data_IF_283773861022
#
_entry.id   IF_283773861022
#
_cell.length_a   1.000
_cell.length_b   1.000
_cell.length_c   1.000
_cell.angle_alpha   90.00
_cell.angle_beta   90.00
_cell.angle_gamma   90.00
#
_symmetry.space_group_name_H-M   'P 1'
#
loop_
_entity.id
_entity.type
_entity.pdbx_description
1 polymer ?
#
# COMPACT_ATOMS: atom_id res chain seq x y z
N UNK A 1 -9.28 8.49 -3.11
CA UNK A 1 -9.85 7.85 -4.16
C UNK A 1 -10.84 9.30 -5.09
N UNK A 2 -11.15 10.28 -4.49
CA UNK A 2 -11.71 11.20 -5.43
C UNK A 2 -11.72 11.80 -6.93
N UNK A 3 -10.21 11.80 -6.98
CA UNK A 3 -9.67 12.76 -7.69
C UNK A 3 -9.82 11.83 -9.26
N UNK A 4 -9.74 10.34 -9.05
CA UNK A 4 -10.27 9.71 -10.66
C UNK A 4 -11.44 9.67 -10.63
N UNK A 5 -12.27 9.58 -9.87
CA UNK A 5 -13.68 9.79 -10.17
C UNK A 5 -14.09 11.10 -10.97
N UNK A 6 -13.23 12.73 -10.15
CA UNK A 6 -13.81 13.74 -10.61
C UNK A 6 -12.96 13.44 -12.12
N UNK A 7 -11.83 13.15 -12.47
CA UNK A 7 -11.33 13.34 -13.81
C UNK A 7 -12.28 12.54 -14.75
N UNK A 8 -12.88 11.54 -14.27
CA UNK A 8 -14.11 10.59 -15.34
C UNK A 8 -15.23 11.51 -15.38
N UNK A 9 -15.80 12.26 -14.18
CA UNK A 9 -16.87 13.29 -14.31
C UNK A 9 -16.67 14.41 -15.34
N UNK A 10 -15.45 14.76 -15.25
CA UNK A 10 -15.29 15.78 -16.18
C UNK A 10 -14.63 15.93 -17.30
N UNK A 11 -14.08 14.66 -17.80
CA UNK A 11 -14.26 13.96 -19.31
C UNK A 11 -15.44 14.01 -19.74
N UNK A 12 -16.77 12.88 -18.81
CA UNK A 12 -18.22 12.78 -19.57
C UNK A 12 -18.84 14.39 -19.49
N UNK A 13 -19.03 15.14 -18.58
CA UNK A 13 -19.89 16.07 -18.84
C UNK A 13 -18.52 17.19 -20.26
N UNK A 14 -17.28 17.29 -20.57
CA UNK A 14 -17.07 18.00 -21.50
C UNK A 14 -16.98 17.22 -22.39
N UNK A 15 -17.72 15.66 -22.67
CA UNK A 15 -17.56 15.35 -24.18
C UNK A 15 -19.09 15.40 -24.84
N UNK A 16 -19.63 15.57 -23.26
CA UNK A 16 -21.55 15.61 -23.59
C UNK A 16 -21.60 17.05 -24.27
N UNK A 17 -21.03 17.87 -23.12
CA UNK A 17 -20.65 19.37 -23.79
C UNK A 17 -20.45 19.92 -25.31
N UNK A 18 -19.68 19.07 -25.79
CA UNK A 18 -19.02 19.48 -26.70
C UNK A 18 -20.08 18.90 -28.01
N UNK A 19 -20.40 17.61 -27.97
CA UNK A 19 -21.30 17.19 -28.61
C UNK A 19 -22.86 18.25 -28.86
N UNK A 20 -23.16 18.56 -27.85
CA UNK A 20 -24.14 19.26 -27.79
C UNK A 20 -24.52 20.46 -28.41
N UNK A 21 -22.61 21.21 -28.39
CA UNK A 21 -22.48 22.18 -29.29
C UNK A 21 -22.26 21.55 -30.90
N UNK A 22 -21.63 20.66 -31.12
CA UNK A 22 -21.67 20.16 -32.46
C UNK A 22 -23.00 20.16 -33.28
N UNK A 23 -24.04 19.31 -32.49
CA UNK A 23 -25.26 18.81 -32.96
C UNK A 23 -26.08 20.67 -33.46
N UNK A 24 -25.50 21.60 -32.12
CA UNK A 24 -26.69 22.40 -32.44
C UNK A 24 -25.89 23.34 -33.58
N UNK A 25 -24.95 23.60 -34.10
CA UNK A 25 -24.22 24.43 -35.21
C UNK A 25 -23.75 23.92 -36.39
N UNK A 26 -23.60 22.52 -36.44
CA UNK A 26 -22.95 21.81 -37.13
C UNK A 26 -24.22 21.23 -37.87
N UNK A 27 -24.98 20.51 -37.61
CA UNK A 27 -25.64 19.68 -37.89
C UNK A 27 -27.04 20.04 -38.91
N UNK A 28 -27.43 21.69 -39.00
CA UNK A 28 -28.43 22.13 -39.90
C UNK A 28 -27.69 22.80 -41.06
N UNK A 29 -26.73 23.02 -40.88
CA UNK A 29 -26.02 23.44 -42.18
C UNK A 29 -24.82 21.79 -43.38
N UNK A 30 -24.73 20.92 -42.57
CA UNK A 30 -24.25 19.52 -43.00
C UNK A 30 -25.14 19.05 -44.00
N UNK A 31 -26.60 19.16 -43.55
CA UNK A 31 -28.03 18.09 -43.69
C UNK A 31 -29.20 19.15 -44.71
N UNK A 32 -28.39 20.82 -45.18
CA UNK A 32 -29.13 21.76 -45.62
C UNK A 32 -29.78 21.12 -47.09
N UNK A 33 -29.18 20.89 -47.96
CA UNK A 33 -29.12 20.45 -49.37
C UNK A 33 -30.17 19.25 -49.61
N UNK A 34 -30.05 18.29 -48.31
CA UNK A 34 -30.76 17.07 -48.89
C UNK A 34 -32.29 17.43 -48.26
N UNK A 35 -32.48 18.28 -47.32
CA UNK A 35 -33.93 18.91 -46.68
C UNK A 35 -34.73 19.98 -47.68
N UNK A 36 -33.56 20.77 -48.00
CA UNK A 36 -34.12 21.63 -48.82
C UNK A 36 -34.51 21.29 -50.42
N UNK A 37 -33.80 20.09 -51.08
CA UNK A 37 -34.37 19.45 -51.74
C UNK A 37 -35.38 18.96 -51.88
N UNK A 38 -35.48 17.89 -50.83
CA UNK A 38 -36.92 17.01 -50.72
C UNK A 38 -38.24 17.97 -50.35
N UNK A 39 -37.88 19.60 -49.76
CA UNK A 39 -38.70 20.14 -49.28
C UNK A 39 -39.18 20.77 -50.75
N UNK A 40 -38.51 21.42 -51.86
CA UNK A 40 -38.60 21.95 -52.81
C UNK A 40 -39.42 21.15 -53.76
N UNK A 41 -39.17 19.90 -53.28
CA UNK A 41 -39.89 18.92 -54.27
C UNK A 41 -41.48 18.99 -54.02
N UNK A 42 -41.36 19.04 -52.61
CA UNK A 42 -43.14 18.99 -52.35
C UNK A 42 -43.46 20.46 -52.42
N UNK A 43 -42.94 21.51 -52.37
CA UNK A 43 -43.43 22.62 -52.44
C UNK A 43 -43.89 23.27 -54.13
N UNK A 44 -43.54 22.40 -54.87
CA UNK A 44 -43.24 22.89 -56.12
C UNK A 44 -44.75 23.00 -56.76
N UNK A 45 -45.55 22.10 -56.87
CA UNK A 45 -46.43 22.23 -56.73
C UNK A 45 -47.69 23.31 -56.59
N UNK A 46 -47.38 23.91 -55.25
CA UNK A 46 -48.05 24.54 -54.28
C UNK A 46 -47.70 25.91 -54.96
N UNK A 47 -46.01 26.36 -55.07
CA UNK A 47 -45.32 27.40 -55.44
C UNK A 47 -45.93 27.86 -56.72
N UNK A 48 -46.46 27.03 -58.00
CA UNK A 48 -46.63 27.06 -59.07
C UNK A 48 -48.25 27.14 -59.40
N UNK A 49 -48.97 26.92 -58.17
CA UNK A 49 -50.38 27.33 -58.30
C UNK A 49 -50.20 28.83 -57.03
N UNK A 50 -49.91 28.63 -56.36
CA UNK A 50 -49.95 30.55 -55.92
C UNK A 50 -49.26 31.47 -56.71
N UNK A 51 -48.42 31.14 -57.44
CA UNK A 51 -47.90 31.96 -58.73
C UNK A 51 -48.69 32.90 -59.45
N UNK A 52 -49.69 31.23 -60.31
CA UNK A 52 -50.60 31.49 -61.08
C UNK A 52 -51.53 32.46 -61.01
N UNK A 53 -52.13 32.07 -59.30
CA UNK A 53 -53.06 32.67 -58.39
C UNK A 53 -52.66 34.57 -58.33
N UNK A 54 -51.52 34.63 -57.97
CA UNK A 54 -50.69 36.12 -58.19
C UNK A 54 -50.94 36.87 -58.60
N UNK A 55 -50.39 36.29 -60.16
CA UNK A 55 -50.48 36.46 -61.30
C UNK A 55 -51.92 37.06 -62.27
N UNK A 56 -52.69 36.48 -61.94
CA UNK A 56 -54.06 37.15 -62.10
C UNK A 56 -54.62 38.06 -61.09
N UNK A 57 -54.13 38.54 -60.42
CA UNK A 57 -54.46 39.40 -59.16
C UNK A 57 -53.44 40.69 -59.08
N UNK A 58 -52.84 41.60 -60.54
CA UNK A 58 -51.70 42.57 -60.42
C UNK A 58 -52.32 43.67 -59.15
N UNK A 59 -51.33 44.36 -59.00
CA UNK A 59 -50.73 45.66 -58.02
C UNK A 59 -51.97 45.18 -56.58
N UNK A 60 -52.58 46.33 -56.28
CA UNK A 60 -53.08 46.65 -54.82
C UNK A 60 -53.78 45.42 -54.54
N UNK A 61 -54.15 44.70 -55.10
CA UNK A 61 -55.33 43.35 -55.18
C UNK A 61 -54.53 41.94 -55.04
N UNK A 62 -53.43 42.10 -54.69
CA UNK A 62 -52.68 40.69 -54.63
C UNK A 62 -52.43 40.86 -53.15
N UNK A 63 -52.05 41.75 -52.68
CA UNK A 63 -52.36 41.95 -51.41
C UNK A 63 -52.71 41.98 -50.13
N UNK A 64 -54.08 41.97 -50.79
CA UNK A 64 -55.27 41.12 -50.33
C UNK A 64 -55.69 40.46 -50.55
N UNK A 65 -55.63 39.23 -51.89
CA UNK A 65 -55.95 38.05 -51.84
C UNK A 65 -54.54 36.90 -51.53
N UNK A 66 -53.25 37.53 -51.11
CA UNK A 66 -52.83 36.53 -49.80
C UNK A 66 -53.12 36.72 -48.36
N UNK A 67 -53.48 37.73 -48.32
CA UNK A 67 -54.25 37.87 -46.68
C UNK A 67 -55.33 37.32 -47.02
N UNK A 68 -56.60 36.97 -47.71
CA UNK A 68 -57.29 35.65 -47.89
C UNK A 68 -56.78 34.41 -47.67
N UNK A 69 -55.89 34.06 -48.63
CA UNK A 69 -54.69 32.66 -48.49
C UNK A 69 -54.32 32.71 -47.09
N UNK A 70 -53.86 33.72 -46.56
CA UNK A 70 -53.49 33.67 -45.10
C UNK A 70 -54.35 33.00 -44.43
N UNK A 71 -55.46 33.67 -44.06
CA UNK A 71 -56.70 33.11 -43.86
C UNK A 71 -57.05 31.56 -43.75
N UNK A 72 -56.95 30.66 -44.84
CA UNK A 72 -56.74 29.32 -44.61
C UNK A 72 -55.90 28.67 -44.92
N UNK A 73 -54.52 29.27 -45.15
CA UNK A 73 -53.00 28.38 -44.57
C UNK A 73 -52.81 28.59 -43.38
N UNK A 74 -51.95 27.46 -43.45
CA UNK A 74 -50.83 27.64 -41.94
C UNK A 74 -49.55 28.58 -42.14
N UNK A 75 -49.46 29.16 -42.86
CA UNK A 75 -48.21 30.54 -43.01
C UNK A 75 -48.50 31.68 -43.45
N UNK A 76 -47.72 32.45 -42.97
CA UNK A 76 -47.53 34.32 -42.98
C UNK A 76 -47.21 34.45 -44.32
N UNK A 77 -47.88 35.52 -45.14
CA UNK A 77 -47.19 35.88 -46.24
C UNK A 77 -46.61 37.49 -46.29
N UNK A 78 -45.75 37.62 -47.14
CA UNK A 78 -45.21 39.09 -47.11
C UNK A 78 -44.58 39.23 -48.39
N UNK A 79 -43.95 40.41 -49.20
CA UNK A 79 -43.36 40.96 -49.83
C UNK A 79 -42.20 41.40 -49.80
N UNK A 80 -41.55 40.90 -50.25
CA UNK A 80 -39.75 41.94 -50.12
C UNK A 80 -39.61 42.29 -51.44
N UNK A 81 -38.64 43.21 -51.44
CA UNK A 81 -37.77 43.66 -52.69
C UNK A 81 -36.24 42.45 -53.35
N UNK A 82 -36.29 42.43 -54.12
CA UNK A 82 -35.15 41.62 -54.35
C UNK A 82 -33.51 41.78 -53.70
N UNK A 83 -33.67 43.37 -53.25
CA UNK A 83 -33.10 43.37 -52.49
C UNK A 83 -33.14 43.45 -51.40
N UNK A 84 -33.85 43.88 -50.45
CA UNK A 84 -34.38 43.08 -49.21
C UNK A 84 -34.63 41.83 -48.69
N UNK A 85 -34.68 41.20 -49.97
CA UNK A 85 -34.45 39.20 -49.35
C UNK A 85 -32.54 38.78 -49.69
N UNK A 86 -32.34 39.40 -50.84
CA UNK A 86 -30.65 39.27 -50.51
C UNK A 86 -29.78 39.54 -49.34
N UNK A 87 -30.18 40.73 -48.86
CA UNK A 87 -29.34 40.92 -46.85
C UNK A 87 -30.07 40.01 -46.21
N UNK A 88 -31.43 39.50 -46.19
CA UNK A 88 -31.35 38.13 -45.58
C UNK A 88 -31.22 37.16 -45.20
N UNK A 89 -30.42 36.46 -47.09
CA UNK A 89 -29.68 35.64 -47.11
C UNK A 89 -28.45 34.95 -47.03
N UNK A 90 -27.64 34.37 -47.15
CA UNK A 90 -26.34 34.24 -47.05
C UNK A 90 -25.99 32.93 -47.86
N UNK A 91 -24.67 32.57 -48.51
CA UNK A 91 -24.74 31.09 -48.99
C UNK A 91 -25.29 30.52 -49.87
N UNK A 92 -25.59 29.41 -50.18
CA UNK A 92 -26.18 28.23 -50.57
C UNK A 92 -27.80 28.73 -51.07
N UNK A 93 -28.66 28.93 -49.90
CA UNK A 93 -30.09 29.65 -49.88
C UNK A 93 -29.78 31.45 -51.11
N UNK A 94 -29.14 32.15 -50.75
CA UNK A 94 -28.45 33.13 -51.65
C UNK A 94 -28.70 32.67 -53.17
N UNK A 95 -27.41 32.09 -53.22
CA UNK A 95 -27.22 31.44 -54.83
C UNK A 95 -28.43 31.09 -55.29
N UNK A 96 -29.81 30.18 -54.75
CA UNK A 96 -30.75 29.76 -55.09
C UNK A 96 -31.42 30.62 -55.63
N UNK A 97 -32.02 31.75 -54.75
CA UNK A 97 -32.89 32.86 -55.39
C UNK A 97 -32.23 33.54 -56.28
N UNK A 98 -30.80 33.51 -55.90
CA UNK A 98 -30.54 34.39 -57.52
C UNK A 98 -30.38 33.23 -59.09
N UNK A 99 -30.90 31.89 -58.98
CA UNK A 99 -30.52 31.51 -59.87
C UNK A 99 -32.24 31.50 -60.06
N UNK A 100 -33.18 31.62 -59.77
CA UNK A 100 -34.44 31.91 -59.63
C UNK A 100 -34.77 30.83 -59.12
N UNK A 101 -34.95 30.00 -58.16
CA UNK A 101 -35.06 29.18 -57.89
C UNK A 101 -35.80 29.29 -56.01
N UNK A 102 -37.22 28.88 -55.57
CA UNK A 102 -37.90 29.34 -54.58
C UNK A 102 -36.15 28.76 -53.37
N UNK A 103 -36.10 29.50 -52.87
CA UNK A 103 -34.31 29.70 -51.84
C UNK A 103 -35.13 29.60 -50.33
N UNK A 104 -34.23 28.66 -49.59
CA UNK A 104 -35.17 28.18 -48.75
C UNK A 104 -34.18 28.42 -47.29
N UNK A 105 -34.58 29.40 -46.46
CA UNK A 105 -33.17 29.38 -45.53
C UNK A 105 -32.86 28.71 -44.88
N UNK A 106 -31.36 28.78 -44.19
CA UNK A 106 -30.55 27.69 -43.34
C UNK A 106 -31.43 27.69 -42.11
N UNK A 107 -32.30 28.02 -41.51
CA UNK A 107 -33.71 27.66 -40.70
C UNK A 107 -34.40 27.08 -41.18
N UNK A 108 -34.76 26.61 -42.66
CA UNK A 108 -35.41 25.63 -42.60
C UNK A 108 -37.08 26.25 -42.38
N UNK A 109 -37.40 27.51 -42.48
CA UNK A 109 -38.49 27.98 -41.92
C UNK A 109 -38.95 28.70 -42.81
N UNK A 110 -37.75 30.17 -43.24
CA UNK A 110 -38.55 30.82 -44.52
C UNK A 110 -38.53 30.31 -45.92
N UNK A 111 -39.65 30.91 -46.61
CA UNK A 111 -38.83 30.24 -47.93
C UNK A 111 -39.27 31.68 -48.60
N UNK A 112 -38.42 31.96 -49.62
CA UNK A 112 -38.30 33.24 -50.60
C UNK A 112 -38.75 32.68 -52.60
N UNK A 113 -39.35 33.01 -52.50
CA UNK A 113 -40.29 32.46 -54.01
C UNK A 113 -40.17 33.99 -54.88
N UNK A 114 -39.20 34.03 -56.00
CA UNK A 114 -39.02 35.22 -56.74
C UNK A 114 -40.17 35.14 -57.40
N UNK A 115 -41.24 36.33 -58.36
CA UNK A 115 -42.14 36.51 -59.14
C UNK A 115 -41.21 36.99 -59.89
N UNK A 116 -42.21 36.75 -61.26
CA UNK A 116 -42.23 37.58 -62.63
C UNK A 116 -42.09 39.16 -62.47
N UNK A 117 -42.62 40.00 -61.36
CA UNK A 117 -42.15 41.19 -61.73
C UNK A 117 -41.20 41.64 -61.03
N UNK A 118 -40.14 40.66 -60.31
CA UNK A 118 -38.70 41.10 -59.72
C UNK A 118 -39.30 41.54 -58.23
N UNK A 119 -40.38 41.42 -57.34
CA UNK A 119 -40.86 41.22 -55.92
C UNK A 119 -40.70 39.48 -55.73
N UNK A 120 -40.42 39.57 -54.35
CA UNK A 120 -40.14 38.11 -53.64
C UNK A 120 -41.16 37.91 -52.64
N UNK A 121 -41.90 36.87 -52.58
CA UNK A 121 -42.87 36.12 -52.30
C UNK A 121 -41.83 35.56 -50.35
N UNK A 122 -42.10 36.68 -49.38
CA UNK A 122 -41.57 35.59 -48.33
C UNK A 122 -42.57 34.83 -47.87
N UNK A 123 -43.11 33.60 -47.84
CA UNK A 123 -43.58 33.17 -46.93
C UNK A 123 -42.83 32.13 -45.68
N UNK A 124 -43.96 32.42 -44.62
CA UNK A 124 -42.80 32.17 -43.17
C UNK A 124 -44.23 30.80 -42.43
N UNK A 125 -44.06 29.83 -43.10
CA UNK A 125 -44.93 28.75 -42.00
C UNK A 125 -45.05 28.87 -40.34
N UNK A 126 -46.49 28.88 -40.02
CA UNK A 126 -46.35 28.97 -38.67
C UNK A 126 -46.19 27.01 -38.32
N UNK A 127 -45.38 27.27 -37.02
CA UNK A 127 -43.64 26.50 -36.42
C UNK A 127 -45.02 24.98 -36.29
N UNK A 128 -44.64 24.00 -37.15
CA UNK A 128 -44.67 22.79 -36.31
C UNK A 128 -43.53 22.21 -35.37
N UNK A 129 -43.33 21.75 -34.46
CA UNK A 129 -42.17 21.67 -33.78
C UNK A 129 -41.56 20.24 -34.51
N UNK A 130 -40.25 20.77 -35.23
CA UNK A 130 -39.42 19.41 -35.31
C UNK A 130 -39.22 18.36 -34.72
N UNK A 131 -39.48 17.63 -34.18
CA UNK A 131 -39.34 16.45 -33.34
C UNK A 131 -38.78 15.84 -33.53
N UNK A 132 -38.28 14.95 -34.58
CA UNK A 132 -38.15 14.40 -35.20
C UNK A 132 -36.25 13.94 -35.04
N UNK A 133 -35.53 15.01 -35.78
CA UNK A 133 -34.34 14.80 -35.85
C UNK A 133 -33.35 15.61 -34.70
N UNK A 134 -34.21 16.52 -33.16
CA UNK A 134 -33.71 16.13 -32.07
C UNK A 134 -33.46 14.82 -31.45
N UNK A 135 -34.33 13.90 -31.66
CA UNK A 135 -34.35 12.59 -30.76
C UNK A 135 -33.14 11.85 -31.40
N UNK A 136 -32.92 11.77 -32.45
CA UNK A 136 -31.63 11.36 -32.92
C UNK A 136 -30.60 11.66 -32.73
N UNK A 137 -30.50 13.33 -32.29
CA UNK A 137 -29.08 14.05 -31.89
C UNK A 137 -29.18 13.68 -30.37
N UNK A 138 -30.05 13.75 -29.78
CA UNK A 138 -30.21 13.14 -28.54
C UNK A 138 -29.76 11.56 -28.64
N UNK A 139 -30.22 10.70 -28.47
CA UNK A 139 -29.90 9.26 -29.01
C UNK A 139 -28.61 9.25 -29.16
N UNK A 140 -28.37 9.96 -30.43
CA UNK A 140 -26.48 9.70 -30.53
C UNK A 140 -25.33 10.25 -29.23
N UNK A 141 -25.95 11.12 -28.50
CA UNK A 141 -25.28 11.86 -27.89
C UNK A 141 -25.47 10.66 -26.33
N UNK A 142 -25.84 10.20 -26.26
CA UNK A 142 -26.60 8.73 -24.67
C UNK A 142 -25.63 8.42 -25.42
N UNK A 143 -25.22 7.32 -26.82
CA UNK A 143 -24.98 6.09 -26.69
C UNK A 143 -23.11 6.41 -26.79
N UNK A 144 -22.71 8.38 -27.38
CA UNK A 144 -21.88 8.15 -27.08
C UNK A 144 -20.95 8.57 -25.75
N UNK A 145 -22.28 8.55 -25.10
CA UNK A 145 -21.69 9.37 -23.66
C UNK A 145 -21.95 7.71 -22.98
N UNK A 146 -22.96 6.97 -23.61
CA UNK A 146 -22.18 5.38 -22.67
C UNK A 146 -21.16 4.85 -22.90
N UNK A 147 -20.76 4.74 -24.02
CA UNK A 147 -19.52 4.05 -24.73
C UNK A 147 -18.53 4.22 -24.13
N UNK A 148 -18.31 6.09 -23.63
CA UNK A 148 -17.06 6.26 -22.90
C UNK A 148 -17.12 5.69 -21.65
N UNK A 149 -18.19 5.49 -20.81
CA UNK A 149 -18.51 4.93 -19.46
C UNK A 149 -17.98 3.93 -19.68
N UNK A 150 -18.56 2.77 -20.32
CA UNK A 150 -18.16 1.28 -20.93
C UNK A 150 -16.90 1.45 -20.70
N UNK A 151 -15.87 1.78 -21.78
CA UNK A 151 -14.79 1.96 -21.95
C UNK A 151 -13.58 2.23 -20.89
N UNK A 152 -14.31 3.07 -19.91
CA UNK A 152 -13.76 3.16 -18.61
C UNK A 152 -14.02 2.02 -17.80
N UNK A 153 -14.89 2.06 -17.34
CA UNK A 153 -15.49 0.89 -16.59
C UNK A 153 -14.34 -0.13 -16.93
N UNK A 154 -14.78 -0.56 -17.91
CA UNK A 154 -14.06 -2.22 -18.45
C UNK A 154 -12.34 -2.20 -18.23
N UNK A 155 -11.70 -0.60 -18.38
CA UNK A 155 -10.36 -0.96 -18.19
C UNK A 155 -9.81 -0.78 -17.01
N UNK A 156 -10.69 0.18 -15.99
CA UNK A 156 -10.65 0.00 -14.10
C UNK A 156 -10.93 -1.53 -13.66
N UNK A 157 -11.99 -1.67 -13.97
CA UNK A 157 -11.97 -3.54 -14.07
C UNK A 157 -10.88 -4.55 -14.06
N UNK A 158 -10.48 -4.49 -15.30
CA UNK A 158 -9.36 -5.23 -15.18
C UNK A 158 -8.48 -4.65 -14.68
N UNK A 159 -7.93 -3.44 -14.38
CA UNK A 159 -6.70 -3.81 -13.40
C UNK A 159 -7.23 -4.33 -11.92
N UNK A 160 -8.00 -3.75 -11.39
CA UNK A 160 -8.98 -4.73 -10.16
C UNK A 160 -8.79 -6.06 -10.18
N UNK A 161 -9.28 -6.49 -11.51
CA UNK A 161 -9.15 -8.26 -11.29
C UNK A 161 -7.45 -8.36 -11.42
N UNK A 162 -6.80 -7.97 -12.06
CA UNK A 162 -5.63 -8.46 -11.75
C UNK A 162 -4.90 -7.91 -10.35
N UNK A 163 -4.94 -7.10 -9.86
CA UNK A 163 -4.84 -6.77 -8.16
C UNK A 163 -5.48 -8.54 -7.22
N UNK A 164 -6.81 -8.42 -7.70
CA UNK A 164 -7.50 -9.58 -6.89
C UNK A 164 -7.17 -11.29 -7.08
N UNK A 165 -6.58 -11.27 -9.07
CA UNK A 165 -5.91 -12.58 -8.65
C UNK A 165 -4.61 -12.72 -8.42
N UNK A 166 -3.83 -11.50 -8.16
CA UNK A 166 -2.13 -11.72 -7.58
C UNK A 166 -2.69 -11.67 -6.21
N UNK A 167 -3.52 -11.15 -5.59
CA UNK A 167 -4.09 -11.24 -3.93
C UNK A 167 -4.50 -12.95 -3.63
N UNK A 168 -5.29 -13.75 -4.59
CA UNK A 168 -6.19 -14.83 -4.49
C UNK A 168 -4.46 -16.05 -4.78
N UNK A 169 -3.46 -15.77 -5.34
CA UNK A 169 -2.22 -16.39 -6.12
C UNK A 169 -1.41 -16.39 -4.82
N UNK A 170 -0.87 -14.98 -4.21
CA UNK A 170 -0.60 -15.30 -2.74
C UNK A 170 -0.96 -15.84 -1.82
N UNK A 171 -2.40 -15.48 -1.43
CA UNK A 171 -2.71 -16.15 -0.52
C UNK A 171 -3.07 -17.71 -0.07
N UNK A 172 -2.71 -17.98 -1.92
CA UNK A 172 -3.03 -19.80 -2.29
C UNK A 172 -1.34 -20.55 -1.96
N UNK A 173 -0.22 -19.24 -1.91
CA UNK A 173 1.46 -19.81 -1.25
C UNK A 173 1.81 -19.36 -2.08
N UNK A 174 1.50 -18.71 -3.29
CA UNK A 174 2.63 -18.10 -4.58
C UNK A 174 2.97 -16.85 -4.05
N UNK A 175 3.94 -17.10 -2.83
CA UNK A 175 4.42 -15.63 -2.16
C UNK A 175 5.17 -14.65 -3.09
N UNK A 176 5.79 -15.19 -4.13
CA UNK A 176 6.55 -14.65 -5.03
C UNK A 176 5.76 -13.43 -6.12
N UNK A 177 4.49 -13.82 -5.78
CA UNK A 177 3.41 -12.95 -6.94
C UNK A 177 3.84 -11.60 -6.92
N UNK A 178 3.83 -10.74 -7.67
CA UNK A 178 3.63 -9.18 -7.72
C UNK A 178 2.54 -8.51 -9.03
N UNK A 179 2.51 -7.69 -8.31
CA UNK A 179 1.19 -6.43 -8.95
C UNK A 179 1.89 -5.64 -10.19
N UNK A 180 1.85 -5.58 -11.60
CA UNK A 180 2.30 -4.85 -12.29
C UNK A 180 1.34 -3.78 -13.17
N UNK A 181 0.92 -2.84 -12.62
CA UNK A 181 0.25 -2.22 -13.01
C UNK A 181 0.71 -0.58 -13.58
N UNK A 182 0.53 -0.22 -14.80
CA UNK A 182 0.88 1.04 -15.31
C UNK A 182 0.78 2.34 -14.75
N UNK A 183 1.56 3.09 -14.08
CA UNK A 183 1.82 4.07 -13.82
C UNK A 183 0.95 5.21 -14.03
N UNK A 184 0.14 4.83 -14.58
CA UNK A 184 -1.23 6.00 -14.97
C UNK A 184 -2.63 5.22 -14.21
N UNK A 185 -2.63 4.00 -13.82
CA UNK A 185 -3.81 3.28 -13.57
C UNK A 185 -3.67 4.03 -11.96
N UNK A 186 -5.66 3.94 -11.82
CA UNK A 186 -5.92 4.72 -11.09
C UNK A 186 -5.59 4.23 -9.05
N UNK A 187 -5.25 2.82 -9.45
CA UNK A 187 -5.02 1.71 -8.31
C UNK A 187 -3.14 1.93 -8.23
N UNK A 188 -2.32 2.17 -9.22
CA UNK A 188 -1.08 1.96 -8.93
C UNK A 188 -0.68 2.27 -7.43
N UNK A 189 -0.65 3.18 -6.73
CA UNK A 189 -0.17 3.30 -5.22
C UNK A 189 -1.06 1.99 -4.02
N UNK A 190 -2.00 1.24 -4.57
CA UNK A 190 -2.12 0.61 -3.58
C UNK A 190 -1.87 -0.80 -4.23
N UNK A 191 -1.81 -1.20 -5.84
CA UNK A 191 -0.60 -1.99 -6.28
C UNK A 191 0.66 -2.25 -5.50
N UNK A 192 1.44 -1.57 -5.09
CA UNK A 192 2.70 -0.65 -4.54
C UNK A 192 2.96 -1.65 -3.17
N UNK A 193 1.59 -0.67 -2.53
CA UNK A 193 1.15 -1.35 -0.88
C UNK A 193 1.13 -2.69 -1.27
N UNK A 194 0.52 -3.67 -1.89
CA UNK A 194 0.26 -4.51 -1.71
C UNK A 194 1.91 -5.46 -2.01
N UNK A 195 2.88 -5.22 -3.13
CA UNK A 195 3.87 -5.56 -3.17
C UNK A 195 4.84 -4.77 -1.92
N UNK A 196 4.88 -4.31 -1.44
CA UNK A 196 5.48 -3.95 -0.15
C UNK A 196 5.29 -5.24 0.94
N UNK A 197 4.05 -4.89 0.60
CA UNK A 197 3.21 -5.81 2.02
C UNK A 197 3.94 -7.22 1.63
N UNK A 198 3.93 -7.78 0.65
CA UNK A 198 3.60 -9.19 -0.21
C UNK A 198 5.15 -9.39 0.29
N UNK A 199 6.71 -8.92 -0.37
CA UNK A 199 7.86 -9.11 -0.19
C UNK A 199 8.21 -8.80 1.39
N UNK A 200 7.73 -8.31 2.56
CA UNK A 200 7.58 -8.13 3.92
C UNK A 200 6.93 -9.74 4.29
N UNK A 201 6.35 -10.26 3.82
CA UNK A 201 5.56 -11.85 4.09
C UNK A 201 6.90 -12.52 3.84
N UNK A 202 6.91 -12.23 2.25
CA UNK A 202 7.42 -13.39 1.53
C UNK A 202 8.82 -13.59 2.27
N UNK A 203 9.91 -12.88 2.96
CA UNK A 203 10.88 -12.65 3.61
C UNK A 203 10.84 -12.89 5.08
N UNK A 204 9.89 -12.88 5.50
CA UNK A 204 9.38 -12.92 6.76
C UNK A 204 8.99 -14.92 6.89
N UNK A 205 8.30 -15.16 6.21
CA UNK A 205 8.18 -16.93 5.92
C UNK A 205 9.09 -17.75 5.62
N UNK A 206 10.12 -16.87 4.24
CA UNK A 206 11.55 -17.34 4.00
C UNK A 206 12.48 -17.73 5.46
N UNK A 207 12.90 -16.52 6.16
CA UNK A 207 13.63 -16.53 7.37
C UNK A 207 13.07 -17.60 8.52
N UNK A 208 11.24 -17.33 8.90
CA UNK A 208 11.24 -18.63 9.75
C UNK A 208 11.30 -20.19 9.46
N UNK A 209 11.26 -20.31 7.54
CA UNK A 209 11.47 -21.45 7.03
C UNK A 209 13.26 -22.26 7.53
N UNK A 210 14.19 -20.81 6.74
CA UNK A 210 15.42 -21.51 7.43
C UNK A 210 16.06 -21.83 8.40
N UNK A 211 15.14 -20.66 9.79
CA UNK A 211 15.30 -20.91 11.08
C UNK A 211 14.66 -22.73 11.20
N UNK A 212 13.33 -22.89 11.08
CA UNK A 212 13.07 -24.77 11.21
C UNK A 212 14.34 -25.63 10.74
N UNK A 213 14.38 -25.16 9.30
CA UNK A 213 15.59 -26.09 8.94
C UNK A 213 16.58 -26.05 9.80
N UNK A 214 17.30 -24.91 10.11
CA UNK A 214 18.29 -24.98 10.99
C UNK A 214 18.10 -25.82 12.52
N UNK A 215 16.98 -25.31 13.22
CA UNK A 215 16.46 -25.96 13.95
C UNK A 215 16.13 -27.86 13.85
N UNK A 216 15.88 -28.53 12.82
CA UNK A 216 15.89 -29.47 12.69
C UNK A 216 17.35 -30.15 12.58
N UNK A 217 18.35 -29.74 11.52
CA UNK A 217 19.42 -30.03 11.25
C UNK A 217 20.63 -30.37 13.05
N UNK A 218 20.34 -29.24 13.57
CA UNK A 218 21.37 -29.51 14.97
C UNK A 218 20.40 -29.94 15.83
N UNK A 219 18.94 -30.09 16.11
CA UNK A 219 18.74 -31.21 16.71
C UNK A 219 18.78 -32.78 16.57
N UNK A 220 19.66 -33.08 15.48
CA UNK A 220 19.59 -34.58 14.98
C UNK A 220 20.88 -34.53 14.97
N UNK A 221 21.93 -33.85 15.11
CA UNK A 221 22.97 -33.91 15.33
C UNK A 221 23.42 -35.24 16.65
N UNK A 222 23.22 -34.42 17.57
CA UNK A 222 23.07 -34.61 19.33
C UNK A 222 22.10 -35.88 19.18
N UNK A 223 20.89 -35.93 18.79
CA UNK A 223 20.23 -36.94 18.90
C UNK A 223 20.73 -38.38 18.64
N UNK A 224 21.11 -38.57 17.71
CA UNK A 224 22.27 -39.54 16.78
C UNK A 224 23.05 -39.18 17.75
N UNK A 225 24.25 -38.79 18.14
CA UNK A 225 25.14 -38.78 19.30
C UNK A 225 24.48 -39.81 20.49
N UNK A 226 23.42 -39.20 21.01
CA UNK A 226 22.40 -40.07 21.64
C UNK A 226 22.04 -41.45 21.59
N UNK A 227 22.11 -41.87 20.45
CA UNK A 227 21.02 -43.05 20.40
C UNK A 227 22.33 -43.70 20.03
N UNK A 228 23.37 -43.73 19.18
CA UNK A 228 24.87 -44.58 19.57
C UNK A 228 25.56 -44.46 20.60
N UNK A 229 25.26 -43.26 21.56
CA UNK A 229 26.31 -44.03 22.63
C UNK A 229 25.66 -44.69 23.39
N UNK A 230 23.87 -44.62 23.67
CA UNK A 230 23.24 -45.83 24.20
C UNK A 230 23.28 -46.95 23.60
N UNK A 231 23.50 -47.32 22.59
CA UNK A 231 23.27 -48.61 21.87
C UNK A 231 25.39 -49.23 22.01
N UNK A 232 26.19 -48.19 22.38
CA UNK A 232 27.86 -48.92 22.73
C UNK A 232 27.39 -48.84 24.48
N UNK A 233 26.58 -48.49 24.85
CA UNK A 233 25.67 -48.73 26.63
C UNK A 233 25.29 -49.99 26.92
N UNK A 234 24.44 -50.55 25.64
CA UNK A 234 23.98 -51.85 25.34
C UNK A 234 25.35 -53.21 25.98
N UNK A 235 26.51 -52.96 24.76
CA UNK A 235 27.53 -53.87 25.29
C UNK A 235 28.68 -54.09 26.42
N UNK A 236 28.58 -55.39 26.73
CA UNK A 236 29.39 -55.27 27.90
C UNK A 236 31.06 -54.99 27.81
N UNK A 237 31.41 -53.96 28.51
CA UNK A 237 32.81 -53.15 28.29
C UNK A 237 33.29 -52.98 29.76
N UNK A 238 34.03 -52.70 29.69
CA UNK A 238 35.11 -52.52 31.29
C UNK A 238 34.46 -50.85 32.09
N UNK A 239 34.18 -51.15 33.18
CA UNK A 239 33.90 -50.24 34.37
C UNK A 239 34.52 -48.73 34.14
N UNK A 240 35.43 -48.15 33.82
CA UNK A 240 35.77 -47.28 33.41
C UNK A 240 35.70 -46.58 31.85
N UNK A 241 35.45 -47.43 30.69
CA UNK A 241 34.94 -46.83 29.50
C UNK A 241 33.40 -46.79 29.74
N UNK A 242 32.51 -47.18 30.44
CA UNK A 242 31.56 -47.39 30.91
C UNK A 242 31.28 -45.88 31.16
N UNK A 243 31.81 -45.99 32.40
CA UNK A 243 31.84 -44.15 32.94
C UNK A 243 31.91 -42.89 31.88
N UNK A 244 33.12 -43.15 31.21
CA UNK A 244 33.26 -42.12 30.65
C UNK A 244 32.23 -42.04 29.35
N UNK A 245 31.40 -43.06 28.53
CA UNK A 245 30.12 -42.79 27.92
C UNK A 245 29.27 -42.43 28.30
N UNK A 246 28.55 -42.55 29.80
CA UNK A 246 27.76 -42.27 30.36
C UNK A 246 27.82 -40.44 30.90
N UNK A 247 29.05 -40.44 30.64
CA UNK A 247 29.48 -38.86 31.39
C UNK A 247 29.36 -38.24 29.46
N UNK A 248 29.69 -38.52 28.58
CA UNK A 248 29.58 -37.90 27.15
C UNK A 248 28.15 -38.09 26.90
N UNK A 249 27.05 -39.27 26.85
CA UNK A 249 25.91 -39.03 27.25
C UNK A 249 25.16 -37.58 28.01
N UNK A 250 25.37 -37.61 29.23
CA UNK A 250 25.35 -37.07 30.02
C UNK A 250 25.86 -34.99 29.63
N UNK A 251 27.07 -34.73 28.67
CA UNK A 251 26.96 -33.86 28.32
C UNK A 251 26.44 -33.71 27.08
N UNK A 252 25.93 -34.37 26.35
CA UNK A 252 24.93 -34.85 25.08
C UNK A 252 23.43 -33.64 25.03
N UNK A 253 22.81 -34.62 26.98
CA UNK A 253 22.20 -34.20 27.44
C UNK A 253 21.61 -32.95 27.32
N UNK A 254 22.65 -32.37 28.34
CA UNK A 254 22.83 -30.68 28.56
C UNK A 254 22.92 -29.72 27.62
N UNK A 255 23.87 -30.50 26.59
CA UNK A 255 23.81 -29.75 24.85
C UNK A 255 22.66 -29.54 24.20
N UNK A 256 21.69 -30.37 24.57
CA UNK A 256 20.29 -30.47 23.75
C UNK A 256 19.35 -29.71 25.06
N UNK A 257 19.85 -29.14 26.14
CA UNK A 257 18.74 -28.45 26.99
C UNK A 257 19.14 -27.45 26.55
N UNK A 258 20.01 -26.45 26.37
CA UNK A 258 20.66 -25.49 26.22
C UNK A 258 20.19 -24.91 25.03
N UNK A 259 20.28 -25.93 23.58
CA UNK A 259 19.49 -25.35 22.69
C UNK A 259 17.99 -25.14 22.51
N UNK A 260 17.41 -26.00 23.04
CA UNK A 260 16.11 -25.76 23.73
C UNK A 260 15.80 -24.97 23.85
N UNK A 261 16.99 -24.67 24.99
CA UNK A 261 16.62 -22.79 26.23
C UNK A 261 16.42 -21.87 24.98
N UNK A 262 17.91 -21.93 24.22
CA UNK A 262 18.09 -20.96 23.08
C UNK A 262 17.15 -20.68 22.26
N UNK A 263 16.66 -21.59 21.10
CA UNK A 263 15.27 -21.98 20.66
C UNK A 263 14.26 -21.17 21.12
N UNK A 264 13.75 -21.26 22.60
CA UNK A 264 12.63 -20.89 23.29
C UNK A 264 12.56 -19.35 23.66
N UNK A 265 14.22 -19.00 23.88
CA UNK A 265 14.23 -17.16 23.95
C UNK A 265 14.15 -16.82 22.78
N UNK A 266 14.66 -17.12 21.64
CA UNK A 266 14.20 -16.34 20.50
C UNK A 266 12.77 -16.56 20.03
N UNK A 267 11.92 -17.59 20.18
CA UNK A 267 10.61 -17.65 19.97
C UNK A 267 9.97 -16.74 20.89
N UNK A 268 10.23 -16.46 22.12
CA UNK A 268 10.21 -14.91 23.00
C UNK A 268 9.44 -13.91 22.23
N UNK A 269 11.39 -13.69 22.18
CA UNK A 269 11.70 -12.69 21.99
C UNK A 269 11.16 -12.29 20.20
N UNK A 270 10.63 -13.18 19.47
CA UNK A 270 9.77 -12.99 18.42
C UNK A 270 8.78 -12.50 18.21
N UNK A 271 7.80 -12.83 19.67
CA UNK A 271 6.72 -12.37 20.04
C UNK A 271 6.39 -10.60 20.18
N UNK A 272 7.58 -10.31 20.21
CA UNK A 272 7.73 -9.00 20.15
C UNK A 272 8.09 -7.85 21.71
N UNK A 273 8.21 -6.47 21.78
CA UNK A 273 8.46 -5.76 23.33
C UNK A 273 7.23 -6.67 24.07
N UNK A 274 5.97 -7.08 23.65
CA UNK A 274 5.40 -7.20 24.66
C UNK A 274 5.46 -7.83 25.88
N UNK A 275 6.80 -8.64 25.85
CA UNK A 275 7.18 -9.73 26.88
C UNK A 275 8.22 -9.25 27.85
N UNK A 276 8.54 -7.84 27.56
CA UNK A 276 9.68 -7.30 28.14
C UNK A 276 9.19 -7.14 29.64
N UNK A 277 10.19 -7.45 30.83
CA UNK A 277 9.50 -6.79 31.86
C UNK A 277 10.82 -5.77 32.15
N UNK A 278 10.50 -4.85 31.74
CA UNK A 278 11.60 -3.90 32.11
C UNK A 278 11.17 -3.18 33.79
N UNK A 279 12.75 -3.05 34.44
CA UNK A 279 12.51 -2.36 35.15
C UNK A 279 14.10 -1.55 35.56
N UNK A 280 13.77 -0.60 36.68
CA UNK A 280 15.12 0.19 36.92
C UNK A 280 16.06 -0.73 37.25
N UNK A 281 17.09 -0.96 37.12
CA UNK A 281 18.48 -1.62 37.57
C UNK A 281 19.50 -1.07 37.53
N UNK A 282 20.20 -1.10 39.02
CA UNK A 282 21.38 -0.53 39.31
C UNK A 282 22.45 -1.17 38.33
N UNK A 283 23.08 -0.71 37.61
CA UNK A 283 23.80 -0.62 36.26
C UNK A 283 25.48 -1.49 36.72
N UNK A 284 26.21 -1.27 37.61
CA UNK A 284 26.77 -1.62 38.29
C UNK A 284 26.77 -3.12 39.12
N UNK A 285 25.18 -3.17 39.80
CA UNK A 285 24.91 -4.72 40.39
C UNK A 285 24.98 -5.65 39.19
N UNK A 286 24.30 -5.43 37.93
CA UNK A 286 24.09 -6.06 36.57
C UNK A 286 25.21 -6.57 36.00
N UNK A 287 26.06 -5.83 36.06
CA UNK A 287 27.53 -5.97 35.34
C UNK A 287 28.68 -7.31 36.05
N UNK A 288 28.49 -6.78 37.57
CA UNK A 288 28.67 -7.85 38.55
C UNK A 288 28.55 -9.05 38.85
N UNK A 289 26.97 -8.86 38.81
CA UNK A 289 26.21 -9.86 38.65
C UNK A 289 26.68 -11.21 37.14
N UNK A 290 27.04 -10.20 36.08
CA UNK A 290 27.29 -11.01 35.20
C UNK A 290 28.55 -11.67 34.68
N UNK A 291 29.48 -10.47 35.48
CA UNK A 291 30.88 -11.37 35.30
C UNK A 291 30.76 -12.33 36.55
N UNK A 292 30.35 -12.18 38.06
CA UNK A 292 30.61 -13.21 38.79
C UNK A 292 30.24 -14.53 38.58
N UNK A 293 29.11 -14.65 37.37
CA UNK A 293 28.44 -15.67 37.00
C UNK A 293 29.66 -16.62 35.76
N UNK A 294 30.19 -15.85 34.91
CA UNK A 294 30.81 -16.20 33.90
C UNK A 294 32.46 -16.14 34.48
N UNK A 295 33.34 -15.85 35.63
CA UNK A 295 34.34 -15.52 36.12
C UNK A 295 35.38 -16.76 35.71
N UNK A 296 34.57 -18.05 36.20
CA UNK A 296 35.20 -19.53 36.56
C UNK A 296 35.18 -20.19 35.01
N UNK A 297 34.32 -19.63 34.41
CA UNK A 297 33.95 -20.33 32.83
C UNK A 297 35.37 -20.08 31.79
N UNK A 298 35.44 -18.37 32.29
CA UNK A 298 36.91 -17.78 31.76
C UNK A 298 37.94 -18.24 32.13
N UNK A 299 38.14 -18.23 33.04
CA UNK A 299 39.37 -18.68 34.14
C UNK A 299 39.53 -19.85 33.57
N UNK A 300 39.15 -20.78 33.39
CA UNK A 300 39.28 -22.51 33.34
C UNK A 300 39.78 -22.69 31.48
N UNK A 301 39.47 -21.69 30.72
CA UNK A 301 39.92 -21.37 29.79
C UNK A 301 41.45 -20.70 29.36
N UNK A 302 42.28 -20.05 30.99
CA UNK A 302 43.09 -19.40 30.74
C UNK A 302 42.82 -17.55 30.16
N UNK A 303 41.59 -17.25 29.90
CA UNK A 303 41.46 -16.14 29.58
C UNK A 303 41.03 -15.37 30.92
N UNK A 304 41.30 -13.84 30.95
CA UNK A 304 41.42 -13.23 32.04
C UNK A 304 39.73 -11.76 31.59
N UNK A 305 39.01 -12.03 32.54
CA UNK A 305 37.90 -10.88 32.20
C UNK A 305 38.39 -9.84 32.76
N UNK A 306 38.62 -8.63 32.07
CA UNK A 306 38.34 -7.13 32.73
C UNK A 306 37.04 -6.29 32.20
N UNK A 307 36.62 -5.71 33.33
CA UNK A 307 35.41 -5.30 33.64
C UNK A 307 36.03 -3.70 34.21
N UNK A 308 35.23 -2.55 32.72
CA UNK A 308 35.28 -1.16 32.81
C UNK A 308 33.91 -0.52 33.17
N UNK A 309 33.73 0.05 34.37
CA UNK A 309 32.38 1.04 34.52
C UNK A 309 32.36 2.42 34.04
N UNK A 310 33.83 3.14 33.59
CA UNK A 310 33.83 4.06 33.13
C UNK A 310 32.97 4.97 31.86
N UNK A 311 32.08 6.11 32.73
CA UNK A 311 31.02 7.07 32.24
C UNK A 311 29.51 5.84 32.13
N UNK A 312 29.43 5.10 32.94
CA UNK A 312 28.09 3.66 32.86
C UNK A 312 27.15 5.23 34.28
N UNK A 313 26.21 5.06 33.52
CA UNK A 313 24.88 5.41 34.52
C UNK A 313 24.56 4.68 35.81
N UNK A 314 24.05 5.34 36.59
CA UNK A 314 24.04 4.38 38.06
C UNK A 314 22.98 3.54 37.65
N UNK A 315 21.83 4.10 36.90
CA UNK A 315 20.55 3.08 36.82
C UNK A 315 20.30 3.47 35.01
N UNK A 316 19.62 2.16 34.71
CA UNK A 316 19.01 2.18 33.60
C UNK A 316 17.76 1.17 33.45
N UNK A 317 16.75 1.63 32.25
CA UNK A 317 15.18 0.63 32.71
C UNK A 317 15.98 -0.46 31.27
N UNK A 318 16.14 -1.12 31.95
CA UNK A 318 15.63 -2.63 31.26
C UNK A 318 15.35 -3.73 31.56
N UNK A 319 14.91 -5.24 30.64
CA UNK A 319 14.83 -6.12 31.15
C UNK A 319 16.41 -7.53 31.63
N UNK A 320 16.62 -7.15 33.05
CA UNK A 320 18.06 -7.71 33.28
C UNK A 320 17.99 -8.96 32.79
N UNK A 321 17.42 -9.85 32.53
CA UNK A 321 17.63 -11.20 32.72
C UNK A 321 17.67 -11.30 31.05
N UNK A 322 17.19 -10.80 30.41
CA UNK A 322 17.60 -10.60 29.14
C UNK A 322 18.94 -10.12 28.64
N UNK A 323 19.06 -8.96 29.07
CA UNK A 323 20.68 -7.90 29.28
C UNK A 323 21.68 -8.77 29.62
N UNK A 324 21.29 -9.88 31.07
CA UNK A 324 22.32 -10.55 31.23
C UNK A 324 22.71 -11.39 30.35
N UNK A 325 21.82 -12.42 30.13
CA UNK A 325 22.01 -13.16 28.33
C UNK A 325 22.76 -12.98 27.71
N UNK A 326 22.60 -12.15 26.75
CA UNK A 326 23.18 -11.09 25.68
C UNK A 326 24.39 -11.01 25.79
N UNK A 327 24.91 -10.26 27.33
CA UNK A 327 26.38 -9.99 27.83
C UNK A 327 26.98 -11.58 28.20
N UNK A 328 26.22 -12.52 28.47
CA UNK A 328 26.99 -13.89 28.96
C UNK A 328 27.17 -14.24 27.65
N UNK A 329 26.40 -14.49 26.49
CA UNK A 329 26.91 -14.27 25.11
C UNK A 329 27.97 -13.86 24.52
N UNK A 330 28.03 -13.03 24.94
CA UNK A 330 29.49 -12.29 24.06
C UNK A 330 30.31 -12.19 25.08
N UNK A 331 30.28 -12.55 26.04
CA UNK A 331 31.61 -13.03 27.18
C UNK A 331 32.07 -14.47 26.91
N UNK A 332 30.70 -15.67 26.82
CA UNK A 332 31.54 -16.62 26.01
C UNK A 332 32.01 -16.93 24.76
N UNK A 333 31.32 -16.32 24.16
CA UNK A 333 31.83 -15.98 22.60
C UNK A 333 33.39 -15.18 22.47
N UNK A 334 33.53 -14.16 23.10
CA UNK A 334 34.82 -13.35 23.74
C UNK A 334 35.94 -14.53 24.02
N UNK A 335 35.61 -14.69 25.54
CA UNK A 335 36.33 -16.14 25.61
C UNK A 335 36.63 -17.43 24.94
N UNK A 336 36.05 -17.89 23.64
CA UNK A 336 36.10 -18.97 22.96
C UNK A 336 37.69 -18.67 21.63
N UNK A 337 37.16 -17.18 21.92
CA UNK A 337 38.40 -16.77 20.78
C UNK A 337 39.28 -15.72 20.76
N UNK A 338 39.24 -15.77 22.24
CA UNK A 338 40.18 -14.68 22.19
C UNK A 338 41.85 -15.59 22.89
N UNK A 339 42.58 -14.99 22.97
CA UNK A 339 43.89 -15.67 22.77
C UNK A 339 44.49 -15.22 24.71
N UNK A 340 43.97 -14.27 25.28
CA UNK A 340 44.29 -13.75 26.75
C UNK A 340 43.20 -13.40 27.40
N UNK A 341 42.25 -12.25 26.89
CA UNK A 341 41.82 -11.15 27.45
C UNK A 341 40.76 -11.05 26.69
N UNK A 342 39.06 -10.72 27.63
CA UNK A 342 38.47 -10.42 27.31
C UNK A 342 37.96 -8.98 28.44
N UNK A 343 37.42 -7.52 27.80
CA UNK A 343 37.31 -6.62 28.50
C UNK A 343 35.27 -6.66 28.26
N UNK A 344 35.00 -6.41 29.86
CA UNK A 344 33.32 -6.18 29.48
C UNK A 344 33.48 -4.41 29.81
N UNK A 345 32.78 -3.80 29.03
CA UNK A 345 33.08 -2.12 29.39
C UNK A 345 31.27 -1.65 29.49
N UNK A 346 31.27 -0.68 30.75
CA UNK A 346 29.37 -0.02 30.16
C UNK A 346 30.13 1.62 30.46
N UNK A 347 29.55 2.01 29.36
CA UNK A 347 29.53 3.52 29.53
C UNK A 347 28.03 4.37 28.81
N UNK A 348 27.56 5.25 29.04
CA UNK A 348 26.25 6.52 28.53
C UNK A 348 27.11 7.38 27.11
N UNK A 349 26.39 7.22 26.03
CA UNK A 349 26.06 7.79 25.18
C UNK A 349 25.39 9.06 25.66
N UNK A 350 25.67 9.88 24.76
CA UNK A 350 25.15 11.40 24.85
C UNK A 350 23.38 11.91 24.29
N UNK A 351 22.67 10.53 24.55
CA UNK A 351 21.67 10.67 24.26
C UNK A 351 21.17 10.20 25.28
N UNK A 352 21.86 9.62 26.42
CA UNK A 352 21.61 8.96 27.73
C UNK A 352 21.32 7.41 27.38
N UNK A 353 21.71 6.65 26.23
CA UNK A 353 21.56 5.41 25.69
C UNK A 353 22.77 4.62 27.16
N UNK A 354 22.31 3.21 27.41
CA UNK A 354 23.32 2.77 27.72
C UNK A 354 24.26 2.15 26.79
N UNK A 355 25.47 1.95 27.04
CA UNK A 355 26.32 1.02 25.53
C UNK A 355 26.99 0.17 26.78
N UNK A 356 26.83 -1.12 26.23
CA UNK A 356 27.77 -1.93 26.70
C UNK A 356 28.69 -2.90 25.53
N UNK A 357 29.91 -2.79 25.99
CA UNK A 357 30.82 -3.32 25.06
C UNK A 357 31.44 -4.56 25.56
N UNK A 358 31.46 -5.68 24.65
CA UNK A 358 32.38 -6.79 24.95
C UNK A 358 34.13 -6.43 24.11
N UNK A 359 34.90 -6.82 24.57
CA UNK A 359 35.78 -6.36 23.46
C UNK A 359 36.64 -8.23 23.54
N UNK A 360 37.87 -8.58 22.90
CA UNK A 360 38.44 -9.33 22.28
C UNK A 360 40.04 -9.46 21.83
N UNK A 361 40.99 -10.38 22.27
CA UNK A 361 42.09 -10.35 21.79
C UNK A 361 42.28 -11.00 20.45
N UNK A 362 40.94 -12.10 20.03
CA UNK A 362 40.96 -12.56 19.05
C UNK A 362 41.10 -12.48 17.64
N UNK A 363 40.99 -13.48 16.80
CA UNK A 363 41.39 -12.81 15.32
C UNK A 363 40.27 -11.77 14.54
N UNK A 364 39.48 -11.56 15.08
CA UNK A 364 38.61 -10.71 14.69
C UNK A 364 37.54 -11.36 13.92
N UNK A 365 36.66 -10.45 13.11
CA UNK A 365 36.02 -10.66 12.40
C UNK A 365 35.57 -9.92 10.86
N UNK A 366 35.70 -10.36 10.01
CA UNK A 366 36.25 -9.70 8.39
C UNK A 366 34.88 -8.75 8.55
N UNK A 367 34.75 -7.88 7.65
CA UNK A 367 33.92 -6.92 7.43
C UNK A 367 32.50 -7.04 6.30
N UNK A 368 33.05 -8.10 5.85
CA UNK A 368 31.77 -8.59 4.27
C UNK A 368 30.79 -9.70 5.66
N UNK A 369 31.49 -10.45 6.68
CA UNK A 369 30.43 -11.40 7.52
C UNK A 369 29.66 -10.89 8.74
N UNK A 370 30.42 -9.37 8.86
CA UNK A 370 30.28 -8.53 10.35
C UNK A 370 28.31 -8.58 10.71
N UNK A 371 27.67 -8.66 9.16
CA UNK A 371 26.64 -8.41 9.37
C UNK A 371 25.86 -9.89 9.48
N UNK A 372 26.42 -10.69 8.76
CA UNK A 372 25.36 -12.33 9.03
C UNK A 372 25.90 -13.34 10.04
N UNK A 373 26.94 -12.35 10.49
CA UNK A 373 27.17 -13.55 12.27
C UNK A 373 25.91 -12.95 13.34
N UNK A 374 25.09 -12.50 13.07
CA UNK A 374 24.28 -12.23 13.40
C UNK A 374 22.81 -12.87 13.21
N UNK A 375 23.00 -13.37 12.34
CA UNK A 375 21.73 -14.81 11.57
C UNK A 375 22.28 -15.67 12.00
N UNK A 376 20.69 -16.81 13.03
CA UNK A 376 20.56 -17.75 12.92
C UNK A 376 21.34 -18.62 12.85
N UNK A 377 22.20 -19.65 13.64
CA UNK A 377 22.76 -20.98 13.29
C UNK A 377 23.76 -20.47 11.79
N UNK A 378 24.56 -19.18 11.88
CA UNK A 378 25.74 -18.59 11.38
C UNK A 378 26.71 -18.96 11.88
N UNK A 379 27.60 -19.81 11.26
CA UNK A 379 29.16 -19.83 11.81
C UNK A 379 30.21 -19.64 10.49
N UNK A 380 31.56 -18.88 11.31
CA UNK A 380 32.27 -18.29 10.44
C UNK A 380 33.10 -19.71 10.06
N UNK A 381 33.38 -20.62 10.61
CA UNK A 381 34.28 -21.64 10.28
C UNK A 381 33.52 -23.16 10.68
N UNK A 382 32.93 -23.29 9.39
CA UNK A 382 32.76 -24.72 9.57
C UNK A 382 33.39 -25.97 9.84
N UNK A 383 34.50 -26.18 9.75
CA UNK A 383 35.50 -27.03 9.26
C UNK A 383 36.33 -27.77 10.54
N UNK A 384 36.41 -27.09 12.31
CA UNK A 384 37.33 -27.02 13.20
C UNK A 384 36.61 -26.74 14.37
N UNK A 385 36.47 -28.56 14.99
CA UNK A 385 35.86 -28.60 16.49
C UNK A 385 34.21 -28.55 16.77
N UNK A 386 33.85 -29.98 16.59
CA UNK A 386 32.05 -29.90 17.01
C UNK A 386 32.55 -29.94 18.08
N UNK A 387 33.28 -30.00 18.79
CA UNK A 387 33.85 -30.73 20.23
C UNK A 387 33.66 -29.25 21.20
N UNK A 388 33.60 -28.09 20.88
CA UNK A 388 33.79 -27.00 21.69
C UNK A 388 33.02 -25.76 21.33
N UNK A 389 32.20 -26.01 20.13
CA UNK A 389 31.50 -24.88 19.94
C UNK A 389 29.92 -25.03 19.76
N UNK A 390 29.41 -24.10 20.07
CA UNK A 390 27.57 -23.66 20.65
C UNK A 390 26.79 -23.31 18.82
N UNK A 391 25.69 -23.42 19.17
CA UNK A 391 24.98 -23.47 17.96
C UNK A 391 24.85 -22.68 17.05
N UNK A 392 25.34 -21.53 17.46
CA UNK A 392 25.24 -20.14 16.63
C UNK A 392 24.03 -19.20 16.61
N UNK A 393 23.49 -19.83 17.39
CA UNK A 393 22.45 -19.07 18.00
C UNK A 393 22.51 -17.75 19.06
N UNK A 394 23.69 -17.58 19.56
CA UNK A 394 23.94 -16.64 20.32
C UNK A 394 24.15 -15.41 20.33
N UNK A 395 24.91 -15.38 19.02
CA UNK A 395 24.72 -13.69 18.79
C UNK A 395 23.25 -13.30 18.22
N UNK A 396 22.15 -14.35 17.37
CA UNK A 396 21.58 -14.07 16.93
C UNK A 396 20.28 -13.32 18.58
N UNK A 397 20.30 -14.18 19.31
CA UNK A 397 19.89 -13.90 20.93
C UNK A 397 20.10 -12.50 21.63
N UNK A 398 21.68 -11.97 20.88
CA UNK A 398 22.31 -10.59 21.66
C UNK A 398 21.29 -9.62 20.75
N UNK A 399 21.29 -9.93 19.53
CA UNK A 399 20.88 -9.10 18.25
C UNK A 399 19.40 -8.44 18.18
N UNK A 400 18.73 -9.99 19.44
CA UNK A 400 16.92 -9.55 18.97
C UNK A 400 16.95 -8.96 20.58
N UNK A 401 17.38 -9.57 21.75
CA UNK A 401 17.55 -8.57 22.90
C UNK A 401 17.93 -7.24 22.72
N UNK A 402 18.83 -6.45 22.02
CA UNK A 402 19.05 -5.17 21.48
C UNK A 402 17.44 -4.74 20.94
N UNK A 403 17.48 -5.15 19.58
CA UNK A 403 15.90 -4.85 19.31
C UNK A 403 14.78 -4.63 19.92
N UNK A 404 14.49 -5.57 20.85
CA UNK A 404 13.39 -5.73 21.72
C UNK A 404 13.42 -4.38 22.51
N UNK A 405 14.62 -4.40 22.87
CA UNK A 405 15.06 -3.05 23.94
C UNK A 405 14.56 -1.65 23.09
N UNK A 406 14.50 -2.06 22.10
CA UNK A 406 14.89 -0.50 20.61
C UNK A 406 16.01 0.16 20.58
N UNK A 407 17.06 -0.66 20.64
CA UNK A 407 18.53 -0.43 20.47
C UNK A 407 19.35 -1.02 19.32
N UNK A 408 20.40 -1.04 19.24
CA UNK A 408 21.13 -2.58 18.07
C UNK A 408 22.30 -2.70 18.40
N UNK A 409 22.38 -3.64 17.74
CA UNK A 409 24.10 -4.18 18.31
C UNK A 409 24.94 -4.53 16.89
N UNK A 410 26.38 -3.76 16.91
CA UNK A 410 27.19 -3.55 16.28
C UNK A 410 28.59 -4.06 16.25
N UNK A 411 29.42 -4.50 15.37
CA UNK A 411 30.36 -4.85 15.18
C UNK A 411 31.42 -4.17 14.72
N UNK A 412 32.66 -3.99 15.83
CA UNK A 412 33.71 -2.78 15.34
C UNK A 412 35.11 -3.92 15.56
N UNK A 413 36.30 -3.36 15.25
CA UNK A 413 37.42 -3.63 15.35
C UNK A 413 37.90 -3.60 17.12
N UNK A 414 38.30 -4.16 17.62
CA UNK A 414 38.67 -3.76 19.21
C UNK A 414 39.89 -3.40 19.40
N UNK A 415 39.79 -2.28 19.98
CA UNK A 415 41.49 -1.86 20.99
C UNK A 415 42.42 -3.41 21.33
N UNK A 416 41.71 -4.00 21.57
CA UNK A 416 42.86 -5.08 22.09
C UNK A 416 43.49 -5.96 20.35
N UNK A 417 42.79 -5.44 19.54
CA UNK A 417 43.15 -6.37 18.22
C UNK A 417 42.39 -7.55 17.78
N UNK A 418 41.26 -7.82 18.40
CA UNK A 418 40.17 -8.38 18.48
C UNK A 418 39.10 -8.38 17.87
N UNK A 419 37.84 -8.86 18.57
CA UNK A 419 36.40 -8.53 17.90
C UNK A 419 35.92 -7.39 19.25
N UNK A 420 34.99 -6.45 18.66
CA UNK A 420 34.20 -5.55 19.72
C UNK A 420 32.73 -5.57 19.28
N UNK A 421 32.40 -6.56 20.29
CA UNK A 421 30.61 -6.53 19.94
C UNK A 421 30.25 -4.92 20.73
N UNK A 422 29.07 -4.25 20.71
CA UNK A 422 28.90 -3.07 21.07
C UNK A 422 27.23 -3.15 21.37
N UNK A 423 26.47 -3.55 22.25
CA UNK A 423 25.06 -3.04 22.32
C UNK A 423 24.81 -1.63 22.78
N UNK A 424 23.89 -0.90 22.35
CA UNK A 424 23.18 0.06 22.67
C UNK A 424 21.92 0.05 22.74
N UNK A 425 21.54 0.55 24.15
CA UNK A 425 19.82 0.19 25.00
C UNK A 425 19.34 1.65 25.12
N UNK A 426 18.40 2.68 24.04
CA UNK A 426 18.10 3.40 23.84
C UNK A 426 17.28 4.05 26.11
N UNK A 427 17.74 5.11 26.11
CA UNK A 427 16.68 5.09 27.53
C UNK A 427 15.51 5.13 27.24
N UNK A 428 14.83 4.65 28.34
CA UNK A 428 13.16 4.05 28.58
C UNK A 428 12.67 4.88 29.57
N UNK A 429 11.84 5.82 29.80
CA UNK A 429 11.45 5.63 31.37
C UNK A 429 10.15 4.42 31.43
N UNK A 430 9.54 4.04 32.84
CA UNK A 430 8.97 2.98 33.33
C UNK A 430 7.55 3.10 32.61
N UNK A 431 6.71 2.29 32.19
CA UNK A 431 5.82 2.56 31.99
C UNK A 431 4.60 2.95 32.91
N UNK A 432 4.32 4.28 32.85
CA UNK A 432 3.36 4.69 33.71
C UNK A 432 2.20 3.61 34.42
N UNK A 433 2.38 2.79 33.80
CA UNK A 433 0.77 1.64 34.21
C UNK A 433 1.27 0.77 35.71
N UNK A 434 2.39 1.41 36.67
CA UNK A 434 2.37 0.83 37.42
C UNK A 434 2.12 1.29 38.92
N UNK A 435 1.19 2.87 38.75
CA UNK A 435 0.96 3.67 39.40
C UNK A 435 -1.28 3.70 39.53
N UNK A 436 -1.16 3.47 38.83
CA UNK A 436 -2.96 3.66 38.67
C UNK A 436 -3.82 2.18 39.51
N UNK A 437 -2.90 1.33 40.36
CA UNK A 437 -3.49 0.15 41.04
C UNK A 437 -3.49 0.70 42.33
N UNK A 438 -2.31 1.60 43.04
CA UNK A 438 -2.92 2.25 44.02
C UNK A 438 -3.54 3.52 44.69
N UNK A 439 -4.04 4.13 43.39
CA UNK A 439 -4.94 5.24 43.84
C UNK A 439 -7.01 4.42 43.44
N UNK A 440 -6.98 3.72 42.67
CA UNK A 440 -8.16 2.96 42.85
C UNK A 440 -8.62 2.07 44.12
N UNK A 441 -7.33 1.90 45.63
CA UNK A 441 -7.68 1.43 46.65
C UNK A 441 -8.26 1.96 47.96
N UNK A 442 -7.63 3.30 47.68
CA UNK A 442 -8.18 4.43 48.68
C UNK A 442 -9.49 5.41 48.43
N UNK A 443 -10.57 4.92 47.41
CA UNK A 443 -11.48 5.67 46.95
C UNK A 443 -12.97 4.85 47.56
N UNK A 444 -12.84 3.66 47.43
CA UNK A 444 -13.72 2.59 47.75
C UNK A 444 -14.31 2.66 49.27
N UNK A 445 -13.42 3.09 50.38
CA UNK A 445 -14.04 2.95 51.70
C UNK A 445 -14.45 3.56 52.45
N UNK A 446 -15.01 4.64 51.94
CA UNK A 446 -15.94 6.19 52.83
C UNK A 446 -17.15 6.42 52.17
N UNK A 447 -17.74 5.74 51.28
CA UNK A 447 -19.45 5.46 50.89
C UNK A 447 -19.85 4.13 51.19
N UNK A 448 -20.52 3.89 52.46
CA UNK A 448 -21.14 2.26 52.71
C UNK A 448 -21.55 2.38 54.45
N UNK A 449 -21.70 3.31 54.86
CA UNK A 449 -22.61 3.37 56.29
C UNK A 449 -23.77 3.96 56.43
N UNK A 450 -24.93 3.39 55.78
CA UNK A 450 -25.94 4.06 56.31
C UNK A 450 -27.33 3.26 56.55
N UNK A 451 -28.15 2.98 57.29
CA UNK A 451 -29.18 2.89 57.40
C UNK A 451 -30.63 1.49 56.59
N UNK A 452 -30.41 0.70 57.49
CA UNK A 452 -32.07 0.00 57.07
C UNK A 452 -32.16 -0.57 58.27
N UNK A 453 -33.32 0.17 59.00
CA UNK A 453 -34.51 -0.28 60.06
C UNK A 453 -35.65 -0.44 59.62
N UNK A 454 -35.99 -1.75 60.54
CA UNK A 454 -37.33 -1.97 60.53
C UNK A 454 -38.86 -1.89 60.05
N UNK A 455 -39.88 -2.66 59.83
CA UNK A 455 -40.80 -3.08 60.27
C UNK A 455 -42.33 -2.83 58.79
N UNK A 456 -42.99 -3.04 58.97
CA UNK A 456 -43.38 -4.86 59.68
C UNK A 456 -44.85 -5.19 58.81
N UNK A 457 -44.91 -6.20 58.56
CA UNK A 457 -46.40 -7.43 58.39
C UNK A 457 -47.79 -7.00 58.37
N UNK A 458 -48.00 -7.18 56.99
CA UNK A 458 -49.45 -7.57 57.04
C UNK A 458 -49.84 -8.43 55.73
#
# INVERSE_FOLDING_TARGET
MLRPLIRLYLIVILFVAASIVIIQFSFDRIFYERGAQAQRDSLTTYAFVLNDYLERHPGGQRTLALRELAKHGNEGFGFLSMTAARAQLSGTPLHDLDAGRIAISYNGKDYYMPLADGTVLHARPVEAPDLDIRIYAYLLLAISTLFAVVLWIHYHWRDLRRLQEAARAFGAGTLSTRVKLSGKSNIYELSQQFNDMAERIEASIKQQREMMHGISHELKTPLARLEFGLALLAEPDETARMRERRDALRRDVRELDELVTELLTIGRLEQGAGQLAPMEVVVDALIDSVAGNVVNDVADRGVTLDVSMRGAPPTHVCDPKLVARALLNLIRNGARYAQRKVLLAAASDETGALVLSVDDDGPGIPAAERARVFEPFQRLDSSRDRQTGGFGLGLAIVRRVALVHGGDVRLEDSPLGGARFVITLPARELPDSLFDVADTITHADVIGNGTSTAAPSR
#
